data_IF_736305921771
#
_entry.id   IF_736305921771
#
_cell.length_a   1.000
_cell.length_b   1.000
_cell.length_c   1.000
_cell.angle_alpha   90.00
_cell.angle_beta   90.00
_cell.angle_gamma   90.00
#
_symmetry.space_group_name_H-M   'P 1'
#
loop_
_entity.id
_entity.type
_entity.pdbx_description
1 polymer ?
#
# COMPACT_ATOMS: atom_id res chain seq x y z
N UNK A 1 -18.23 -5.87 18.15
CA UNK A 1 -18.01 -5.60 17.33
C UNK A 1 -16.96 -5.44 17.05
N UNK A 2 -17.21 -5.61 16.60
CA UNK A 2 -16.31 -5.48 15.70
C UNK A 2 -16.02 -6.24 15.36
N UNK A 3 -16.36 -6.52 14.59
CA UNK A 3 -15.77 -7.90 13.82
C UNK A 3 -15.38 -6.96 12.59
N UNK A 4 -16.60 -6.21 12.19
CA UNK A 4 -16.62 -6.20 10.97
C UNK A 4 -15.68 -5.34 10.72
N UNK A 5 -15.02 -5.23 11.41
CA UNK A 5 -13.65 -4.18 11.52
C UNK A 5 -12.19 -4.87 10.12
N UNK A 6 -12.51 -6.08 10.18
CA UNK A 6 -11.79 -6.31 9.15
C UNK A 6 -11.51 -5.75 7.79
N UNK A 7 -12.47 -5.06 7.02
CA UNK A 7 -12.77 -4.51 6.04
C UNK A 7 -12.13 -2.97 6.57
N UNK A 8 -12.68 -2.48 7.73
CA UNK A 8 -12.38 -1.41 7.80
C UNK A 8 -11.35 -1.24 8.14
N UNK A 9 -9.87 -1.98 8.48
CA UNK A 9 -9.04 -2.24 8.99
C UNK A 9 -8.07 -1.36 8.18
N UNK A 10 -8.27 -1.61 6.83
CA UNK A 10 -7.58 -0.63 5.75
C UNK A 10 -7.37 0.77 6.24
N UNK A 11 -6.43 1.43 5.52
CA UNK A 11 -6.49 2.80 5.57
C UNK A 11 -6.89 3.35 4.62
N UNK A 12 -7.78 4.37 4.99
CA UNK A 12 -8.91 4.86 3.79
C UNK A 12 -7.63 5.62 2.94
N UNK A 13 -6.42 5.42 2.76
CA UNK A 13 -5.46 5.99 1.95
C UNK A 13 -5.07 5.10 1.34
N UNK A 14 -5.06 3.54 1.63
CA UNK A 14 -4.60 2.40 0.88
C UNK A 14 -4.79 2.85 -0.15
N UNK A 15 -6.01 2.88 -1.21
CA UNK A 15 -5.92 2.78 -2.82
C UNK A 15 -5.13 3.79 -2.96
N UNK A 16 -5.06 5.20 -2.65
CA UNK A 16 -4.23 5.73 -3.37
C UNK A 16 -2.54 5.93 -3.32
N UNK A 17 -2.55 5.16 -1.86
CA UNK A 17 -1.18 4.86 -1.86
C UNK A 17 -0.61 4.00 -2.54
N UNK A 18 -1.41 2.95 -3.02
CA UNK A 18 -1.24 1.77 -3.83
C UNK A 18 -1.14 2.14 -5.17
N UNK A 19 -1.70 3.21 -5.84
CA UNK A 19 -1.80 3.76 -6.97
C UNK A 19 -0.29 4.40 -7.01
N UNK A 20 0.07 4.98 -5.98
CA UNK A 20 0.97 5.99 -5.96
C UNK A 20 2.58 5.04 -6.42
N UNK A 21 2.67 4.34 -5.31
CA UNK A 21 3.52 2.96 -5.19
C UNK A 21 3.71 2.29 -6.65
N UNK A 22 2.66 2.10 -7.16
CA UNK A 22 2.58 1.11 -8.95
C UNK A 22 3.34 2.15 -9.70
N UNK A 23 2.89 3.59 -9.83
CA UNK A 23 2.67 4.46 -10.41
C UNK A 23 4.55 5.23 -10.36
N UNK A 24 4.88 4.74 -9.02
CA UNK A 24 6.17 5.12 -9.50
C UNK A 24 7.19 4.49 -9.37
N UNK A 25 6.69 2.93 -9.13
CA UNK A 25 7.30 1.75 -8.94
C UNK A 25 8.26 2.22 -7.80
N UNK A 26 7.96 2.65 -6.60
CA UNK A 26 8.34 2.80 -5.21
C UNK A 26 7.52 2.58 -4.18
N UNK A 27 8.17 1.45 -3.52
CA UNK A 27 7.36 0.78 -2.54
C UNK A 27 7.74 1.81 -1.16
N UNK A 28 8.56 2.59 -0.97
CA UNK A 28 8.92 2.75 0.56
C UNK A 28 7.94 3.73 1.02
N UNK A 29 8.34 3.79 2.63
CA UNK A 29 7.53 4.51 3.29
C UNK A 29 7.62 5.81 3.22
N UNK A 30 9.00 6.14 3.37
CA UNK A 30 9.78 7.84 2.83
C UNK A 30 8.41 8.41 2.23
N UNK A 31 8.64 7.64 0.52
CA UNK A 31 7.65 8.12 -0.41
C UNK A 31 6.25 8.43 -0.12
N UNK A 32 5.87 7.26 0.83
CA UNK A 32 4.35 7.74 1.24
C UNK A 32 4.39 8.53 2.28
N UNK A 33 5.33 8.76 2.93
CA UNK A 33 5.44 10.25 3.84
C UNK A 33 5.45 11.25 3.19
N UNK A 34 6.10 11.27 2.44
CA UNK A 34 6.56 12.51 1.67
C UNK A 34 5.08 13.29 0.67
N UNK A 35 4.41 12.13 -0.13
CA UNK A 35 3.75 12.62 -1.01
C UNK A 35 2.29 12.57 -0.23
N UNK A 36 2.31 12.08 1.00
CA UNK A 36 0.66 12.19 1.40
C UNK A 36 1.05 13.38 2.83
N UNK A 37 2.29 13.91 2.97
CA UNK A 37 2.49 14.80 4.36
C UNK A 37 1.72 13.90 5.36
N UNK A 38 2.12 12.57 5.75
CA UNK A 38 1.33 11.94 6.67
C UNK A 38 2.52 11.53 7.82
N UNK A 39 1.83 10.90 8.90
CA UNK A 39 3.49 10.51 10.22
C UNK A 39 3.74 9.26 9.53
N UNK A 40 5.58 9.27 9.69
CA UNK A 40 6.23 7.85 9.63
C UNK A 40 4.98 6.58 10.06
N UNK A 41 4.93 6.40 11.16
CA UNK A 41 4.11 5.49 11.98
C UNK A 41 2.86 5.23 10.59
N UNK A 42 2.06 5.64 10.14
CA UNK A 42 0.91 5.64 9.42
C UNK A 42 1.27 5.28 8.25
N UNK A 43 2.66 5.81 7.55
CA UNK A 43 3.36 5.28 5.97
C UNK A 43 3.55 3.90 6.23
N UNK A 44 4.31 3.50 7.71
CA UNK A 44 4.80 1.72 7.87
C UNK A 44 3.67 1.41 7.31
N UNK A 45 2.55 1.60 8.23
CA UNK A 45 1.39 0.72 8.14
C UNK A 45 0.86 0.71 7.02
N UNK A 46 0.73 1.79 6.65
CA UNK A 46 0.04 1.57 4.64
C UNK A 46 1.20 0.47 4.07
N UNK A 47 2.16 0.59 4.23
CA UNK A 47 3.27 -0.63 3.35
C UNK A 47 3.50 -1.59 3.83
N UNK A 48 2.65 -2.14 5.11
CA UNK A 48 2.48 -3.30 5.70
C UNK A 48 1.16 -3.58 5.27
N UNK A 49 0.36 -3.08 4.93
CA UNK A 49 -1.13 -3.38 4.09
C UNK A 49 -0.86 -3.48 3.02
N UNK A 50 -0.40 -2.83 2.11
CA UNK A 50 0.28 -3.32 0.50
C UNK A 50 1.08 -4.88 0.77
N UNK A 51 2.09 -4.86 1.58
CA UNK A 51 2.52 -6.28 1.34
C UNK A 51 1.27 -7.10 1.47
N UNK A 52 0.60 -7.31 2.67
CA UNK A 52 -0.05 -7.96 3.27
C UNK A 52 -1.49 -8.25 1.73
N UNK A 53 -1.47 -7.40 0.94
CA UNK A 53 -2.65 -7.46 -0.55
C UNK A 53 -1.84 -8.00 -1.38
N UNK A 54 -0.53 -7.79 -1.69
CA UNK A 54 0.74 -8.71 -2.43
C UNK A 54 1.17 -7.74 -3.70
N UNK A 55 0.94 -6.19 -2.96
CA UNK A 55 1.14 -5.35 -3.78
C UNK A 55 2.92 -5.02 -3.83
N UNK A 56 3.28 -5.03 -2.67
CA UNK A 56 4.53 -4.87 -2.70
C UNK A 56 4.84 -6.14 -1.92
N UNK A 57 6.61 -6.34 -1.76
CA UNK A 57 7.13 -7.72 -1.68
C UNK A 57 7.40 -7.35 0.23
N UNK A 58 8.43 -8.10 0.62
CA UNK A 58 9.06 -7.98 2.02
C UNK A 58 9.63 -6.73 2.03
N UNK A 59 10.23 -6.53 3.52
CA UNK A 59 11.11 -5.49 3.55
C UNK A 59 12.56 -6.16 3.49
N UNK A 60 12.99 -5.55 2.14
CA UNK A 60 14.84 -5.90 1.75
C UNK A 60 15.50 -4.83 3.07
N UNK A 61 15.38 -4.41 3.63
CA UNK A 61 17.23 -3.61 4.15
C UNK A 61 16.74 -2.51 3.31
N UNK A 62 18.21 -1.96 3.20
CA UNK A 62 18.52 -0.97 2.22
C UNK A 62 17.46 -0.85 1.17
N UNK A 63 17.33 -1.63 0.56
CA UNK A 63 17.00 -1.80 -0.87
C UNK A 63 15.44 -1.58 -0.75
N UNK A 64 14.80 -1.77 0.03
CA UNK A 64 13.62 -1.26 0.52
C UNK A 64 12.24 -2.55 -0.35
N UNK A 65 11.43 -2.18 -0.18
CA UNK A 65 10.40 -3.21 -0.83
C UNK A 65 10.35 -3.23 -2.66
N UNK A 66 10.17 -4.44 -2.99
CA UNK A 66 10.35 -4.44 -4.54
C UNK A 66 8.37 -4.32 -5.18
N UNK A 67 8.18 -3.67 -5.61
CA UNK A 67 6.66 -3.51 -6.35
C UNK A 67 5.96 -4.58 -7.08
N UNK A 68 5.59 -5.46 -6.75
CA UNK A 68 4.65 -6.66 -7.24
C UNK A 68 4.13 -6.37 -8.36
N UNK A 69 3.54 -5.11 -8.87
CA UNK A 69 2.40 -5.04 -9.92
C UNK A 69 2.99 -3.55 -10.84
N UNK A 70 2.99 -3.96 -11.86
CA UNK A 70 3.64 -3.18 -12.95
C UNK A 70 2.66 -2.28 -13.69
N UNK A 71 1.06 -2.76 -13.57
CA UNK A 71 0.24 -2.05 -14.33
C UNK A 71 -0.51 -1.44 -13.94
N UNK A 72 -1.00 -0.17 -13.96
CA UNK A 72 -2.22 0.22 -13.03
C UNK A 72 -3.37 -0.21 -13.36
N UNK A 73 -3.54 -0.73 -14.39
CA UNK A 73 -4.89 -1.48 -14.93
C UNK A 73 -4.75 -2.84 -14.03
N UNK A 74 -3.86 -3.05 -14.25
CA UNK A 74 -4.05 -4.88 -13.10
C UNK A 74 -4.17 -4.58 -11.78
N UNK A 75 -3.92 -3.23 -11.13
CA UNK A 75 -3.80 -2.96 -9.63
C UNK A 75 -5.30 -2.41 -9.65
N UNK A 76 -5.89 -1.59 -10.61
CA UNK A 76 -6.93 -1.45 -10.30
C UNK A 76 -8.19 -2.39 -9.62
N UNK A 77 -8.28 -3.56 -10.87
CA UNK A 77 -8.71 -4.82 -10.89
C UNK A 77 -8.27 -5.33 -9.36
N UNK A 78 -7.62 -5.86 -9.21
CA UNK A 78 -7.03 -5.66 -7.80
C UNK A 78 -7.68 -5.09 -6.68
N UNK A 79 -7.49 -3.92 -6.50
CA UNK A 79 -8.47 -3.06 -5.73
C UNK A 79 -9.66 -3.20 -5.62
N UNK A 80 -10.66 -3.23 -7.01
CA UNK A 80 -11.58 -3.78 -6.61
C UNK A 80 -11.94 -4.62 -6.00
N UNK A 81 -11.23 -6.27 -5.71
CA UNK A 81 -11.51 -7.44 -4.79
C UNK A 81 -11.12 -6.83 -3.66
N UNK A 82 -10.29 -6.43 -3.41
CA UNK A 82 -9.43 -6.10 -1.62
C UNK A 82 -10.81 -5.15 -1.30
N UNK A 83 -11.47 -4.35 -1.76
CA UNK A 83 -12.00 -3.29 -0.89
C UNK A 83 -14.14 -3.33 -1.31
N UNK A 84 -13.73 -5.02 -2.02
CA UNK A 84 -15.82 -5.42 -1.84
C UNK A 84 -15.72 -5.84 -0.72
#
# INVERSE_FOLDING_TARGET
METNNEKSSLDPMFADAARLVVAEQDGSATRLQRHFEIGWNRACRLVEQLEAAGIVGSNRGAKGREVLIQDLAFLEQKLQEIEV
#
